data_IF_456015456409
#
_entry.id   IF_456015456409
#
_cell.length_a   1.000
_cell.length_b   1.000
_cell.length_c   1.000
_cell.angle_alpha   90.00
_cell.angle_beta   90.00
_cell.angle_gamma   90.00
#
_symmetry.space_group_name_H-M   'P 1'
#
loop_
_entity.id
_entity.type
_entity.pdbx_description
1 polymer ?
#
# COMPACT_ATOMS: atom_id res chain seq x y z
N UNK A 1 -3.08 9.81 -4.00
CA UNK A 1 -1.84 9.97 -3.80
C UNK A 1 -1.01 8.79 -5.24
N UNK A 2 -0.74 9.17 -5.46
CA UNK A 2 -0.67 8.50 -7.03
C UNK A 2 -0.07 7.25 -7.13
N UNK A 3 0.37 6.89 -6.56
CA UNK A 3 1.22 5.37 -5.76
C UNK A 3 0.45 4.29 -5.64
N UNK A 4 -0.53 5.11 -3.68
CA UNK A 4 -1.92 4.29 -4.07
C UNK A 4 -2.97 3.54 -5.04
N UNK A 5 -3.25 5.08 -5.73
CA UNK A 5 -4.05 4.62 -7.17
C UNK A 5 -3.53 3.71 -8.22
N UNK A 6 -1.78 3.95 -8.45
CA UNK A 6 -1.90 3.43 -9.11
C UNK A 6 -1.43 1.57 -9.04
N UNK A 7 -0.89 1.39 -7.80
CA UNK A 7 -1.18 0.10 -7.34
C UNK A 7 -2.90 -0.61 -7.26
N UNK A 8 -4.07 0.58 -6.87
CA UNK A 8 -5.45 -0.32 -6.58
C UNK A 8 -5.75 -0.67 -7.79
N UNK A 9 -5.33 0.08 -8.99
CA UNK A 9 -5.90 0.25 -10.61
C UNK A 9 -5.04 -1.03 -11.30
N UNK A 10 -3.55 -1.32 -10.48
CA UNK A 10 -2.81 -2.57 -11.35
C UNK A 10 -3.85 -3.75 -11.03
N UNK A 11 -3.65 -4.22 -9.49
CA UNK A 11 -4.52 -5.45 -9.14
C UNK A 11 -5.72 -5.20 -9.27
N UNK A 12 -6.40 -4.41 -9.24
CA UNK A 12 -8.23 -4.26 -9.75
C UNK A 12 -8.12 -5.03 -11.24
N UNK A 13 -7.74 -4.45 -11.84
CA UNK A 13 -7.65 -4.33 -13.62
C UNK A 13 -6.62 -5.70 -13.98
N UNK A 14 -5.60 -5.85 -13.06
CA UNK A 14 -4.54 -6.81 -14.46
C UNK A 14 -4.72 -8.42 -13.52
N UNK A 15 -5.59 -8.74 -11.95
CA UNK A 15 -5.28 -9.53 -11.12
C UNK A 15 -6.63 -9.69 -10.67
N UNK A 16 -7.92 -8.39 -10.95
CA UNK A 16 -9.12 -8.63 -10.59
C UNK A 16 -9.53 -9.09 -8.97
N UNK A 17 -8.82 -8.13 -8.38
CA UNK A 17 -9.03 -7.87 -6.99
C UNK A 17 -9.95 -7.12 -6.60
N UNK A 18 -10.98 -7.31 -5.20
CA UNK A 18 -12.29 -6.39 -4.98
C UNK A 18 -11.20 -5.24 -4.98
N UNK A 19 -11.95 -4.27 -5.20
CA UNK A 19 -11.66 -2.82 -5.00
C UNK A 19 -11.87 -1.92 -3.94
N UNK A 20 -12.83 -1.89 -2.78
CA UNK A 20 -12.75 -1.76 -1.53
C UNK A 20 -11.55 -2.56 -0.77
N UNK A 21 -11.57 -3.65 -0.98
CA UNK A 21 -10.64 -4.75 0.02
C UNK A 21 -9.11 -4.54 -0.37
N UNK A 22 -9.03 -3.94 -1.54
CA UNK A 22 -7.64 -4.03 -2.31
C UNK A 22 -6.98 -2.00 -1.48
N UNK A 23 -7.85 -1.35 -1.68
CA UNK A 23 -7.57 0.39 -1.16
C UNK A 23 -7.42 -0.16 -0.26
N UNK A 24 -8.63 -0.95 1.22
CA UNK A 24 -8.52 -0.82 2.51
C UNK A 24 -6.81 -1.43 2.54
N UNK A 25 -6.53 -2.41 2.23
CA UNK A 25 -4.87 -3.33 2.80
C UNK A 25 -3.86 -2.23 1.98
N UNK A 26 -4.00 -1.87 0.81
CA UNK A 26 -2.58 -1.16 0.47
C UNK A 26 -2.74 0.14 1.07
N UNK A 27 -3.77 0.94 1.53
CA UNK A 27 -3.48 2.67 1.95
C UNK A 27 -2.92 2.75 2.95
N UNK A 28 -2.62 1.67 4.51
CA UNK A 28 -1.43 1.81 5.03
C UNK A 28 0.03 1.44 5.04
N UNK A 29 0.06 0.70 3.82
CA UNK A 29 1.41 0.79 3.32
C UNK A 29 1.60 1.77 2.48
N UNK A 30 1.27 2.04 1.19
CA UNK A 30 0.91 3.29 0.30
C UNK A 30 1.44 4.98 1.46
N UNK A 31 0.76 5.02 2.23
CA UNK A 31 0.95 6.33 3.32
C UNK A 31 2.26 5.98 3.91
N UNK A 32 2.54 4.59 4.57
CA UNK A 32 4.14 4.06 5.23
C UNK A 32 5.02 4.58 4.13
N UNK A 33 5.16 4.26 3.06
CA UNK A 33 5.83 4.34 1.60
C UNK A 33 6.29 6.19 2.03
N UNK A 34 5.05 6.84 1.62
CA UNK A 34 5.51 8.44 1.17
C UNK A 34 5.88 9.03 2.63
N UNK A 35 5.14 8.59 3.48
CA UNK A 35 5.83 9.07 5.16
C UNK A 35 7.18 8.88 5.24
N UNK A 36 8.20 8.44 4.62
CA UNK A 36 9.51 8.81 4.62
C UNK A 36 9.97 9.92 3.73
N UNK A 37 8.94 10.48 3.04
CA UNK A 37 9.69 11.95 2.26
C UNK A 37 8.88 13.34 2.63
N UNK A 38 7.74 12.59 2.84
CA UNK A 38 6.85 14.23 3.37
C UNK A 38 5.55 13.75 4.35
N UNK A 39 6.32 13.49 6.07
CA UNK A 39 5.69 13.35 7.01
C UNK A 39 5.14 14.26 7.91
N UNK A 40 5.09 15.66 7.27
CA UNK A 40 4.58 16.84 7.43
C UNK A 40 3.14 17.04 6.47
N UNK A 41 3.09 16.11 5.80
CA UNK A 41 1.88 16.30 4.98
C UNK A 41 0.80 15.13 5.72
N UNK A 42 1.42 14.18 6.45
CA UNK A 42 0.50 12.58 6.93
C UNK A 42 0.26 13.01 8.41
N UNK A 43 0.74 14.22 9.05
CA UNK A 43 0.98 14.62 10.21
C UNK A 43 -0.67 14.58 10.90
N UNK A 44 -1.74 14.83 10.01
CA UNK A 44 -3.25 15.14 10.65
C UNK A 44 -3.73 13.81 10.73
N UNK A 45 -2.80 12.41 10.12
CA UNK A 45 -3.27 11.13 10.31
C UNK A 45 -2.87 10.51 11.51
N UNK A 46 -1.32 11.04 11.93
CA UNK A 46 -1.08 10.67 13.07
C UNK A 46 -1.56 11.54 14.42
N UNK A 47 -1.88 13.10 14.32
CA UNK A 47 -2.54 13.22 15.15
C UNK A 47 -3.56 13.04 15.56
N UNK A 48 -4.65 12.39 14.66
CA UNK A 48 -6.20 11.72 14.88
C UNK A 48 -5.21 10.52 15.25
N UNK A 49 -4.48 9.55 15.03
CA UNK A 49 -4.73 8.00 15.53
C UNK A 49 -3.81 7.58 16.18
N UNK A 50 -3.15 8.71 16.60
CA UNK A 50 -1.36 8.76 17.18
C UNK A 50 -0.43 7.30 16.12
N UNK A 51 0.77 7.61 16.71
CA UNK A 51 2.08 6.92 16.04
C UNK A 51 2.49 7.22 14.77
N UNK A 52 3.13 6.56 13.82
CA UNK A 52 3.15 6.98 12.39
C UNK A 52 2.48 6.62 11.42
N UNK A 53 1.78 7.38 10.54
CA UNK A 53 0.29 7.45 9.81
C UNK A 53 0.50 6.07 9.10
N UNK A 54 1.33 5.36 8.39
CA UNK A 54 1.24 3.97 8.11
C UNK A 54 0.58 3.10 8.86
N UNK A 55 1.52 2.71 9.96
CA UNK A 55 1.15 1.90 11.46
C UNK A 55 0.16 2.46 11.84
N UNK A 56 -0.41 3.55 12.10
CA UNK A 56 -1.70 4.03 12.90
C UNK A 56 -2.55 3.64 11.97
N UNK A 57 -2.65 3.84 10.94
CA UNK A 57 -4.13 3.46 9.47
C UNK A 57 -3.45 1.77 9.56
N UNK A 58 -2.95 0.84 9.57
CA UNK A 58 -2.55 -0.38 10.04
C UNK A 58 -3.86 -1.01 11.32
N UNK A 59 -2.74 -0.48 12.14
CA UNK A 59 -3.88 -0.29 13.41
C UNK A 59 -5.35 0.01 13.42
N UNK A 60 -5.57 0.96 12.88
CA UNK A 60 -7.32 1.34 12.92
C UNK A 60 -7.94 0.45 11.75
N UNK A 61 -7.38 -0.07 10.97
CA UNK A 61 -7.73 -1.26 10.21
C UNK A 61 -8.13 -2.50 10.87
N UNK A 62 -7.04 -3.08 11.49
CA UNK A 62 -7.10 -3.87 12.15
C UNK A 62 -8.37 -3.73 13.60
N UNK A 63 -8.35 -2.56 14.01
CA UNK A 63 -9.52 -2.61 15.03
C UNK A 63 -10.81 -2.65 14.17
N UNK A 64 -11.05 -2.38 13.40
CA UNK A 64 -12.31 -2.46 12.63
C UNK A 64 -12.83 -3.85 12.00
N UNK A 65 -11.89 -4.75 12.13
CA UNK A 65 -11.99 -5.91 11.35
C UNK A 65 -12.05 -5.67 10.03
N UNK A 66 -11.18 -5.04 9.54
CA UNK A 66 -11.22 -5.14 8.02
C UNK A 66 -9.92 -5.88 7.59
N UNK A 67 -9.95 -5.87 6.23
CA UNK A 67 -8.53 -6.89 5.68
C UNK A 67 -7.32 -6.51 5.43
N UNK A 68 -6.04 -7.31 5.72
CA UNK A 68 -5.02 -6.68 6.21
C UNK A 68 -3.72 -7.79 5.03
N UNK A 69 -4.65 -8.28 4.31
CA UNK A 69 -3.52 -9.28 3.71
C UNK A 69 -3.87 -9.74 2.28
N UNK A 70 -3.28 -9.50 1.16
CA UNK A 70 -3.31 -9.81 -0.23
C UNK A 70 -3.88 -10.80 -0.76
N UNK A 71 -2.68 -11.80 0.18
CA UNK A 71 -2.87 -13.11 -0.04
C UNK A 71 -4.17 -13.82 -0.12
N UNK A 72 -5.18 -13.21 1.12
CA UNK A 72 -6.26 -13.87 1.04
C UNK A 72 -7.47 -13.47 0.48
N UNK A 73 -6.95 -13.09 -0.93
CA UNK A 73 -7.61 -12.38 -2.24
C UNK A 73 -7.03 -13.10 -3.55
N UNK A 74 -6.46 -14.07 -3.17
CA UNK A 74 -6.12 -15.24 -4.37
C UNK A 74 -4.76 -14.26 -5.36
N UNK A 75 -4.22 -13.70 -4.67
CA UNK A 75 -2.90 -13.41 -5.06
C UNK A 75 -1.31 -14.42 -4.80
N UNK A 76 -0.49 -14.81 -5.58
CA UNK A 76 0.25 -15.39 -5.42
C UNK A 76 1.67 -14.17 -5.22
N UNK A 77 2.61 -15.35 -4.40
CA UNK A 77 3.73 -14.07 -4.98
C UNK A 77 4.47 -13.66 -5.79
N UNK A 78 4.48 -14.65 -7.04
CA UNK A 78 4.84 -14.49 -7.93
C UNK A 78 4.12 -13.46 -8.90
N UNK A 79 2.82 -13.21 -8.39
CA UNK A 79 1.97 -12.12 -9.22
C UNK A 79 2.48 -10.74 -9.06
N UNK A 80 3.15 -10.47 -7.34
CA UNK A 80 3.45 -9.56 -7.06
C UNK A 80 4.71 -8.99 -7.66
N UNK A 81 5.40 -9.85 -8.49
CA UNK A 81 6.30 -9.80 -9.25
C UNK A 81 6.10 -8.99 -10.81
N UNK A 82 4.92 -9.38 -11.22
CA UNK A 82 4.27 -9.28 -12.10
C UNK A 82 3.34 -7.72 -11.88
N UNK A 83 2.91 -7.68 -11.02
CA UNK A 83 2.15 -6.14 -10.73
C UNK A 83 2.77 -5.22 -10.89
N UNK A 84 4.70 -5.57 -9.73
CA UNK A 84 5.59 -4.40 -9.67
C UNK A 84 6.04 -3.95 -11.05
N UNK A 85 6.33 -4.77 -11.85
CA UNK A 85 6.24 -4.64 -13.51
C UNK A 85 5.45 -3.75 -14.40
N UNK A 86 4.31 -3.85 -13.78
CA UNK A 86 3.66 -3.37 -14.74
C UNK A 86 3.05 -1.94 -14.13
N UNK A 87 3.58 -1.96 -12.72
CA UNK A 87 3.13 -0.69 -11.82
C UNK A 87 4.50 0.37 -12.82
N UNK A 88 5.49 -0.05 -13.13
CA UNK A 88 6.60 0.92 -12.86
C UNK A 88 6.64 1.26 -14.80
N UNK A 89 5.67 0.45 -15.37
CA UNK A 89 5.62 0.54 -16.74
C UNK A 89 5.30 1.82 -17.57
N UNK A 90 4.34 2.86 -16.63
CA UNK A 90 3.89 3.85 -16.88
C UNK A 90 4.74 4.63 -15.98
N UNK A 91 5.27 5.71 -16.22
CA UNK A 91 6.19 6.64 -15.10
C UNK A 91 4.81 7.73 -14.79
N UNK A 92 4.89 7.85 -13.63
CA UNK A 92 4.10 8.77 -12.71
C UNK A 92 4.54 9.34 -10.90
N UNK A 93 3.72 10.59 -11.16
CA UNK A 93 4.81 11.38 -10.43
C UNK A 93 4.12 10.66 -9.14
N UNK A 94 5.46 10.58 -7.94
CA UNK A 94 4.56 10.39 -6.71
C UNK A 94 5.57 10.93 -5.48
N UNK A 95 5.13 11.29 -4.44
CA UNK A 95 5.88 12.20 -3.07
C UNK A 95 7.15 11.17 -2.90
N UNK A 96 7.21 9.99 -2.82
CA UNK A 96 8.89 9.44 -2.73
C UNK A 96 8.75 9.09 -3.86
N UNK A 97 10.37 9.17 -4.69
CA UNK A 97 10.71 8.62 -5.47
C UNK A 97 10.94 6.87 -5.43
N UNK A 98 10.42 6.05 -6.46
CA UNK A 98 10.17 4.66 -6.53
C UNK A 98 10.63 3.55 -6.99
N UNK A 99 11.63 2.90 -7.41
CA UNK A 99 11.62 1.97 -8.44
C UNK A 99 11.19 0.41 -8.15
N UNK A 100 11.41 -0.11 -9.34
CA UNK A 100 10.13 -1.65 -9.31
C UNK A 100 10.82 -2.77 -8.16
N UNK A 101 11.70 -2.65 -7.16
CA UNK A 101 12.10 -3.04 -5.88
C UNK A 101 11.42 -2.30 -5.07
N UNK A 102 11.30 -1.32 -4.70
CA UNK A 102 10.61 -0.78 -3.75
C UNK A 102 8.94 -0.67 -3.75
N UNK A 103 8.81 -1.16 -5.16
CA UNK A 103 7.36 -0.86 -5.18
C UNK A 103 6.93 -2.45 -5.29
N UNK A 104 7.71 -3.63 -5.00
CA UNK A 104 7.89 -4.77 -4.76
C UNK A 104 7.74 -4.91 -3.36
N UNK A 105 8.52 -4.34 -2.81
CA UNK A 105 8.39 -4.36 -1.04
C UNK A 105 7.52 -3.93 -0.38
N UNK A 106 6.39 -2.84 -1.20
CA UNK A 106 5.32 -2.86 -0.54
C UNK A 106 4.51 -3.62 -0.73
N UNK A 107 4.11 -4.20 -2.21
CA UNK A 107 3.39 -4.92 -1.69
C UNK A 107 3.75 -6.16 -1.36
N UNK A 108 4.55 -6.78 -0.82
CA UNK A 108 5.27 -8.20 -0.25
C UNK A 108 4.82 -8.08 1.30
N UNK A 109 5.00 -6.44 1.85
CA UNK A 109 4.33 -6.33 3.04
C UNK A 109 2.47 -6.21 2.81
N UNK A 110 2.12 -5.52 2.23
CA UNK A 110 0.62 -6.02 2.03
C UNK A 110 0.03 -7.20 1.59
N UNK A 111 1.22 -7.95 1.04
CA UNK A 111 0.64 -9.03 0.96
C UNK A 111 0.35 -10.09 2.04
N UNK A 112 1.63 -10.12 3.04
CA UNK A 112 1.93 -10.90 3.99
C UNK A 112 1.07 -9.63 5.27
N UNK A 113 0.62 -8.56 5.14
CA UNK A 113 -0.23 -8.03 6.45
C UNK A 113 0.84 -7.69 7.66
N UNK A 114 2.10 -7.09 7.16
CA UNK A 114 2.92 -6.57 7.78
C UNK A 114 2.55 -5.49 8.58
N UNK A 115 2.40 -4.70 9.55
CA UNK A 115 2.26 -3.80 10.01
C UNK A 115 3.22 -2.54 9.43
N UNK A 116 3.44 -1.34 8.63
CA UNK A 116 3.81 -0.59 8.24
C UNK A 116 5.07 0.11 9.23
N UNK A 117 6.33 0.41 8.96
CA UNK A 117 6.84 1.12 10.13
C UNK A 117 6.93 2.65 10.39
N UNK A 118 6.69 3.17 9.33
CA UNK A 118 6.15 4.20 8.97
C UNK A 118 4.99 4.85 8.81
#
# INVERSE_FOLDING_TARGET
>A
MALHHKLCHTLGGSFDTPHSETHAILLPHTIGFNAVEVPEFLRPISSALGGTPGAALFDFAVSLGAPTRLKDFGLSEADLDRAASIAVANPYWNPRPFDQSAIRSVLQDAWDGRRPAH
#
